data_IF_552345905670
#
_entry.id   IF_552345905670
#
_cell.length_a   1.000
_cell.length_b   1.000
_cell.length_c   1.000
_cell.angle_alpha   90.00
_cell.angle_beta   90.00
_cell.angle_gamma   90.00
#
_symmetry.space_group_name_H-M   'P 1'
#
loop_
_entity.id
_entity.type
_entity.pdbx_description
1 polymer ?
#
# COMPACT_ATOMS: atom_id res chain seq x y z
N UNK A 1 -15.12 -30.09 -15.42
CA UNK A 1 -14.45 -29.47 -16.09
C UNK A 1 -14.07 -28.27 -15.68
N UNK A 2 -12.91 -28.32 -15.72
CA UNK A 2 -11.91 -27.48 -14.85
C UNK A 2 -11.86 -26.01 -15.97
N UNK A 3 -11.99 -25.13 -14.92
CA UNK A 3 -11.69 -24.15 -15.74
C UNK A 3 -10.75 -23.87 -16.41
N UNK A 4 -9.63 -22.94 -18.02
CA UNK A 4 -8.91 -23.20 -18.86
C UNK A 4 -7.86 -21.89 -18.41
N UNK A 5 -7.45 -21.62 -17.45
CA UNK A 5 -5.96 -20.63 -16.50
C UNK A 5 -5.65 -19.59 -18.09
N UNK A 6 -5.79 -20.60 -19.37
CA UNK A 6 -4.83 -19.76 -20.16
C UNK A 6 -5.94 -18.75 -20.41
N UNK A 7 -7.04 -18.67 -20.62
CA UNK A 7 -8.06 -17.52 -21.40
C UNK A 7 -8.09 -16.47 -19.78
N UNK A 8 -7.68 -16.62 -19.09
CA UNK A 8 -7.74 -15.40 -17.80
C UNK A 8 -6.77 -14.79 -18.28
N UNK A 9 -6.41 -12.65 -17.80
CA UNK A 9 -5.66 -12.27 -17.68
C UNK A 9 -4.75 -12.20 -16.62
N UNK A 10 -3.52 -12.53 -16.36
CA UNK A 10 -2.80 -12.33 -15.23
C UNK A 10 -2.63 -11.19 -14.61
N UNK A 11 -2.82 -10.82 -13.26
CA UNK A 11 -3.02 -9.05 -12.92
C UNK A 11 -1.46 -8.99 -12.96
N UNK A 12 -1.70 -7.57 -12.83
CA UNK A 12 -0.16 -6.59 -13.10
C UNK A 12 1.00 -6.80 -12.12
N UNK A 13 0.19 -6.89 -11.04
CA UNK A 13 1.57 -7.44 -9.92
C UNK A 13 1.01 -8.35 -8.93
N UNK A 14 1.88 -8.49 -8.42
CA UNK A 14 1.25 -9.41 -6.51
C UNK A 14 2.06 -9.47 -5.76
N UNK A 15 1.23 -9.38 -4.98
CA UNK A 15 1.92 -9.29 -3.18
C UNK A 15 2.15 -10.46 -2.61
N UNK A 16 2.69 -10.37 -1.38
CA UNK A 16 2.56 -11.52 -0.25
C UNK A 16 0.73 -11.65 0.24
N UNK A 17 0.68 -12.87 -0.16
CA UNK A 17 -0.64 -13.54 0.22
C UNK A 17 -1.32 -12.73 1.57
N UNK A 18 -2.74 -12.52 1.74
CA UNK A 18 -3.23 -12.46 2.94
C UNK A 18 -2.98 -10.61 3.39
N UNK A 19 -2.49 -10.02 2.73
CA UNK A 19 -2.05 -8.92 3.58
C UNK A 19 -2.96 -7.84 3.19
N UNK A 20 -4.18 -8.32 2.77
CA UNK A 20 -5.66 -7.19 2.53
C UNK A 20 -5.39 -5.82 1.99
N UNK A 21 -4.59 -5.75 0.60
CA UNK A 21 -4.60 -4.27 0.03
C UNK A 21 -6.06 -3.56 -0.08
N UNK A 22 -6.60 -2.95 0.67
CA UNK A 22 -7.82 -1.82 1.09
C UNK A 22 -7.60 -0.65 0.10
N UNK A 23 -6.78 0.41 0.10
CA UNK A 23 -6.27 1.14 -0.54
C UNK A 23 -5.50 1.71 -1.61
N UNK A 24 -5.56 2.62 -2.61
CA UNK A 24 -4.66 2.26 -3.52
C UNK A 24 -4.42 3.63 -4.25
N UNK A 25 -3.37 4.96 -4.28
CA UNK A 25 -3.35 6.15 -4.73
C UNK A 25 -1.96 6.30 -6.15
N UNK A 26 -2.43 6.98 -6.85
CA UNK A 26 -1.75 7.39 -7.73
C UNK A 26 -1.07 8.51 -7.58
N UNK A 27 0.18 8.56 -7.11
CA UNK A 27 1.26 9.82 -7.10
C UNK A 27 2.10 10.22 -8.01
N UNK A 28 1.70 10.80 -9.24
CA UNK A 28 2.27 11.71 -10.32
C UNK A 28 3.03 12.64 -9.51
N UNK A 29 2.91 13.66 -8.43
CA UNK A 29 3.83 14.72 -8.05
C UNK A 29 3.12 14.84 -6.66
N UNK A 30 3.60 15.60 -5.75
CA UNK A 30 3.02 16.03 -4.87
C UNK A 30 3.91 16.94 -4.00
N UNK A 31 3.69 17.00 -2.55
CA UNK A 31 4.21 17.79 -1.77
C UNK A 31 5.38 16.97 -1.20
N UNK A 32 5.08 15.36 -1.29
CA UNK A 32 6.49 14.54 -0.95
C UNK A 32 8.03 14.54 -1.63
N UNK A 33 9.14 14.48 -1.06
CA UNK A 33 10.62 14.85 -1.75
C UNK A 33 10.25 14.08 -3.14
N UNK A 34 11.06 14.82 -4.37
CA UNK A 34 10.35 14.49 -6.21
C UNK A 34 11.10 13.40 -5.93
N UNK A 35 11.94 12.43 -5.60
CA UNK A 35 12.32 10.86 -5.37
C UNK A 35 11.12 9.61 -5.19
N UNK A 36 9.61 10.52 -4.56
CA UNK A 36 8.29 9.48 -4.68
C UNK A 36 7.28 10.08 -5.56
N UNK A 37 7.72 11.11 -6.79
CA UNK A 37 7.15 11.25 -8.27
C UNK A 37 6.98 9.70 -8.60
N UNK A 38 6.40 9.79 -9.37
CA UNK A 38 5.57 8.76 -10.24
C UNK A 38 5.63 7.27 -9.09
N UNK A 39 4.65 7.19 -8.49
CA UNK A 39 4.63 5.87 -7.37
C UNK A 39 3.34 5.89 -7.15
N UNK A 40 2.99 4.42 -6.84
CA UNK A 40 1.61 4.03 -6.48
C UNK A 40 1.44 3.67 -4.88
N UNK A 41 1.36 4.41 -4.22
CA UNK A 41 0.69 4.10 -2.80
C UNK A 41 -0.12 3.19 -2.68
N UNK A 42 -0.44 2.27 -1.52
CA UNK A 42 -0.64 0.67 -1.12
C UNK A 42 -0.56 0.95 0.36
N UNK A 43 -1.90 0.84 0.54
CA UNK A 43 -2.18 0.68 1.78
C UNK A 43 -2.79 -1.06 2.69
N UNK A 44 -2.02 -2.06 2.64
CA UNK A 44 -2.59 -3.15 3.19
C UNK A 44 -2.57 -3.44 4.97
N UNK A 45 -3.90 -3.55 4.91
CA UNK A 45 -4.82 -3.70 6.09
C UNK A 45 -4.18 -4.76 7.18
N UNK A 46 -3.17 -5.98 6.52
CA UNK A 46 -2.93 -6.92 7.68
C UNK A 46 -3.91 -8.11 7.73
N UNK A 47 -3.15 -9.26 7.97
CA UNK A 47 -3.85 -10.79 7.50
C UNK A 47 -4.74 -10.96 8.40
N UNK A 48 -5.55 -11.61 8.90
CA UNK A 48 -6.35 -12.10 9.94
C UNK A 48 -6.03 -13.58 10.00
N UNK A 49 -5.90 -14.57 8.44
CA UNK A 49 -6.17 -15.91 8.68
C UNK A 49 -4.37 -16.42 7.76
N UNK A 50 -3.20 -15.96 8.75
CA UNK A 50 -2.16 -16.55 8.48
C UNK A 50 -1.19 -17.10 9.56
N UNK A 51 -0.64 -17.95 10.16
CA UNK A 51 0.27 -18.29 10.99
C UNK A 51 1.11 -17.01 11.42
N UNK A 52 2.25 -16.55 10.26
CA UNK A 52 2.88 -15.30 10.48
C UNK A 52 1.89 -14.25 10.09
N UNK A 53 2.05 -13.15 10.68
CA UNK A 53 1.36 -12.11 10.33
C UNK A 53 1.99 -11.51 9.22
N UNK A 54 1.10 -10.60 7.81
CA UNK A 54 1.69 -9.99 6.73
C UNK A 54 1.06 -8.78 6.80
N UNK A 55 1.45 -7.76 5.73
CA UNK A 55 0.99 -6.59 5.48
C UNK A 55 0.92 -5.64 6.72
N UNK A 56 0.41 -4.90 7.49
CA UNK A 56 0.30 -3.87 8.37
C UNK A 56 1.12 -2.53 7.81
N UNK A 57 1.06 -2.16 6.60
CA UNK A 57 2.36 -1.37 6.38
C UNK A 57 1.29 -0.34 4.79
N UNK A 58 2.04 0.55 4.70
CA UNK A 58 2.02 1.47 3.20
C UNK A 58 2.93 0.50 2.36
N UNK A 59 2.98 0.06 1.04
CA UNK A 59 3.93 0.28 -0.15
C UNK A 59 3.97 0.80 -0.78
N UNK A 60 5.16 1.57 -1.16
CA UNK A 60 5.15 2.70 -2.48
C UNK A 60 5.46 1.30 -3.34
N UNK A 61 4.72 1.35 -4.49
CA UNK A 61 5.68 0.99 -6.19
C UNK A 61 5.81 2.18 -7.19
N UNK A 62 7.05 1.83 -7.81
CA UNK A 62 7.59 2.36 -8.27
C UNK A 62 7.60 2.50 -9.72
N UNK A 63 7.24 3.35 -10.18
CA UNK A 63 6.65 3.51 -11.88
C UNK A 63 8.27 4.21 -12.77
N UNK A 64 8.50 3.82 -13.99
CA UNK A 64 9.03 4.61 -15.05
C UNK A 64 8.48 5.33 -15.93
N UNK A 65 8.17 6.26 -16.84
CA UNK A 65 7.51 7.73 -17.33
C UNK A 65 6.66 6.90 -18.24
N UNK A 66 6.32 5.70 -18.56
CA UNK A 66 5.12 4.84 -18.89
C UNK A 66 4.05 3.87 -18.50
N UNK A 67 4.51 4.37 -16.85
CA UNK A 67 3.45 3.62 -16.13
C UNK A 67 3.82 2.21 -15.99
N UNK A 68 5.30 1.52 -16.13
CA UNK A 68 5.51 0.66 -15.74
C UNK A 68 5.95 0.01 -14.51
N UNK A 69 5.41 -1.10 -13.71
CA UNK A 69 6.16 -0.91 -12.67
C UNK A 69 7.48 -2.04 -12.56
N UNK A 70 8.29 -1.09 -11.78
CA UNK A 70 9.90 -1.34 -11.61
C UNK A 70 10.04 -2.14 -10.08
N UNK A 71 9.82 -1.76 -9.49
CA UNK A 71 9.90 -2.55 -8.23
C UNK A 71 8.72 -1.54 -7.11
N UNK A 72 8.64 -2.61 -5.96
CA UNK A 72 8.09 -1.75 -4.77
C UNK A 72 9.05 -2.06 -3.56
N UNK A 73 8.63 -0.93 -2.20
CA UNK A 73 9.34 -1.51 -1.47
C UNK A 73 8.30 -0.60 -0.10
N UNK A 74 8.53 -0.94 1.14
CA UNK A 74 8.24 -0.46 2.31
C UNK A 74 7.66 1.22 2.56
N UNK A 75 7.54 2.01 2.47
CA UNK A 75 7.32 3.36 2.96
C UNK A 75 6.56 3.36 4.28
N UNK A 76 5.73 3.21 5.29
CA UNK A 76 5.11 3.31 6.13
C UNK A 76 4.94 2.06 7.11
N UNK A 77 5.93 1.54 7.86
CA UNK A 77 5.82 0.40 8.41
C UNK A 77 5.61 0.65 10.03
N UNK A 78 5.61 -0.43 10.91
CA UNK A 78 5.52 -0.09 12.41
C UNK A 78 4.20 -0.98 13.58
N UNK A 79 3.41 -0.87 12.68
CA UNK A 79 2.12 -1.24 13.29
C UNK A 79 1.87 -2.47 13.41
N UNK A 80 2.98 -3.45 12.51
CA UNK A 80 3.22 -5.22 13.24
C UNK A 80 4.36 -5.34 14.23
N UNK A 81 4.67 -5.52 15.16
CA UNK A 81 5.43 -5.25 15.57
C UNK A 81 6.09 -6.74 15.45
N UNK A 82 7.91 -6.79 16.38
CA UNK A 82 8.24 -7.91 16.06
C UNK A 82 8.00 -9.79 16.38
N UNK A 83 6.75 -9.07 17.64
CA UNK A 83 6.32 -9.99 18.77
C UNK A 83 5.20 -10.41 18.11
N UNK A 84 4.76 -10.08 16.72
CA UNK A 84 3.07 -10.48 16.74
C UNK A 84 2.17 -9.16 16.55
N UNK A 85 1.88 -8.43 17.52
CA UNK A 85 1.62 -7.23 17.90
C UNK A 85 0.90 -6.00 16.98
N UNK A 86 -0.12 -6.06 17.14
CA UNK A 86 -1.00 -5.15 15.64
C UNK A 86 -1.00 -4.06 16.82
N UNK A 87 -0.60 -2.96 16.20
CA UNK A 87 -1.13 -1.24 16.65
C UNK A 87 -1.21 -0.28 16.21
N UNK A 88 -1.91 -0.92 15.01
CA UNK A 88 -2.95 -0.60 13.82
C UNK A 88 -3.18 -0.98 12.44
N UNK A 89 -4.31 -0.67 11.66
CA UNK A 89 -4.92 -1.39 10.53
C UNK A 89 -5.24 -0.08 9.34
N UNK A 90 -3.98 -0.10 8.55
CA UNK A 90 -4.23 1.19 8.20
C UNK A 90 -5.02 0.78 6.43
N UNK A 91 -5.97 1.55 6.10
CA UNK A 91 -7.43 1.05 5.20
C UNK A 91 -6.78 1.94 4.16
N UNK A 92 -7.32 3.23 3.70
CA UNK A 92 -7.45 4.09 2.77
C UNK A 92 -6.02 5.07 2.36
N UNK A 93 -5.47 5.11 1.27
CA UNK A 93 -4.68 6.09 1.28
C UNK A 93 -5.08 7.21 -0.13
N UNK A 94 -5.30 8.54 0.20
CA UNK A 94 -5.81 9.65 -0.72
C UNK A 94 -4.85 10.72 -0.82
N UNK A 95 -4.48 10.90 -2.05
CA UNK A 95 -4.24 12.21 -2.67
C UNK A 95 -4.87 13.46 -2.25
N UNK A 96 -4.63 14.51 -1.32
CA UNK A 96 -5.39 15.60 -1.47
C UNK A 96 -4.76 16.76 -2.72
N UNK A 97 -5.67 17.69 -2.94
CA UNK A 97 -5.60 18.45 -3.44
C UNK A 97 -4.61 19.31 -3.47
N UNK A 98 -3.81 19.76 -2.14
CA UNK A 98 -2.63 20.41 -1.41
C UNK A 98 -1.64 19.86 -1.97
N UNK A 99 -1.52 18.35 -2.20
CA UNK A 99 -0.36 17.83 -2.93
C UNK A 99 0.07 16.72 -1.77
N UNK A 100 -0.64 16.88 -0.27
CA UNK A 100 -0.17 15.61 0.98
C UNK A 100 -1.29 14.52 0.73
N UNK A 101 -0.18 13.20 1.36
CA UNK A 101 -1.19 12.03 1.26
C UNK A 101 -1.80 11.83 2.56
N UNK A 102 -2.99 11.35 2.85
CA UNK A 102 -3.43 11.36 4.00
C UNK A 102 -3.80 9.62 4.14
N UNK A 103 -3.88 8.91 5.29
CA UNK A 103 -3.56 7.61 5.33
C UNK A 103 -4.85 7.35 6.57
N UNK A 104 -6.28 6.23 6.47
CA UNK A 104 -6.81 5.92 7.52
C UNK A 104 -6.12 5.08 8.28
N UNK A 105 -6.69 5.01 9.27
CA UNK A 105 -6.29 3.35 10.44
C UNK A 105 -7.74 3.04 11.36
N UNK A 106 -8.43 2.22 10.63
CA UNK A 106 -9.66 2.10 11.96
C UNK A 106 -9.38 1.70 12.77
N UNK A 107 -8.49 0.50 13.45
CA UNK A 107 -8.19 -0.22 14.35
C UNK A 107 -8.15 0.92 15.74
N UNK A 108 -7.33 2.18 15.21
CA UNK A 108 -6.66 3.47 16.00
C UNK A 108 -7.94 4.58 15.87
N UNK A 109 -8.82 4.57 14.72
CA UNK A 109 -9.96 5.54 14.72
C UNK A 109 -8.92 6.67 14.61
N UNK A 110 -8.12 7.31 13.35
CA UNK A 110 -7.85 8.20 13.36
C UNK A 110 -7.06 8.28 11.66
N UNK A 111 -6.60 9.39 11.24
CA UNK A 111 -5.75 9.95 10.17
C UNK A 111 -5.07 10.33 9.98
N UNK A 112 -4.15 10.01 9.54
CA UNK A 112 -2.52 10.53 9.40
C UNK A 112 -2.60 11.09 8.34
N UNK A 113 -1.70 12.97 8.49
CA UNK A 113 -1.14 13.42 7.60
C UNK A 113 0.17 13.32 6.94
N UNK A 114 0.87 12.81 5.38
CA UNK A 114 1.97 12.51 5.76
C UNK A 114 2.30 13.79 4.74
N UNK A 115 3.19 14.75 5.04
CA UNK A 115 3.95 15.80 4.41
C UNK A 115 5.35 15.71 3.91
N UNK A 116 5.72 16.26 3.10
CA UNK A 116 7.16 16.76 2.84
C UNK A 116 7.97 17.79 3.47
N UNK A 117 7.14 18.88 4.06
CA UNK A 117 7.41 20.37 5.18
C UNK A 117 7.37 19.66 6.10
#
# INVERSE_FOLDING_TARGET
TGFDCSKTEPPAYTFTAHMAPLGLEFYQKGNLPAKYNNSLFISFHGSWNRSVPAGYKVVRVILNDKGEIQSHQDFITGWLLPDGDKQGRPVDVQLSPDGDLYLSDDSLGVVYRISGK
#
